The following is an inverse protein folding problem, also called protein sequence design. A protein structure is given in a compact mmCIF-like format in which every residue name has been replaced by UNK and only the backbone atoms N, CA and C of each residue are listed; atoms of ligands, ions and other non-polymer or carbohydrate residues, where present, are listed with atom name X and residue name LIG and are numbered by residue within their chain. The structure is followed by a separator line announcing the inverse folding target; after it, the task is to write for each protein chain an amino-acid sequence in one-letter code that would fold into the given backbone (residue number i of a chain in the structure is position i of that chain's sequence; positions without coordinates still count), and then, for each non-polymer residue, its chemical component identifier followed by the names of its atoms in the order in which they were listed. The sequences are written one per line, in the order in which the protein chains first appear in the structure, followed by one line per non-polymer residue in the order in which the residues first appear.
data_IF_847180181706
#
_entry.id   IF_847180181706
#
_cell.length_a   1.000
_cell.length_b   1.000
_cell.length_c   1.000
_cell.angle_alpha   90.00
_cell.angle_beta   90.00
_cell.angle_gamma   90.00
#
_symmetry.space_group_name_H-M   'P 1'
#
loop_
_entity.id
_entity.type
_entity.pdbx_description
1 polymer ?
#
# COMPACT_ATOMS: atom_id res chain seq x y z
N UNK A 1 20.96 -2.15 53.05
CA UNK A 1 21.13 -3.77 52.35
C UNK A 1 20.10 -3.71 51.10
N UNK A 2 20.23 -2.64 50.11
CA UNK A 2 19.31 -2.28 48.93
C UNK A 2 19.55 -3.59 47.69
N UNK A 3 19.18 -4.21 47.55
CA UNK A 3 19.50 -5.68 46.57
C UNK A 3 18.79 -5.09 44.98
N UNK A 4 19.55 -4.83 44.27
CA UNK A 4 19.46 -4.52 42.73
C UNK A 4 19.07 -6.33 41.99
N UNK A 5 17.61 -6.03 41.45
CA UNK A 5 17.51 -7.16 40.72
C UNK A 5 17.42 -6.74 39.33
N UNK A 6 18.23 -6.96 38.75
CA UNK A 6 17.95 -6.55 36.93
C UNK A 6 17.45 -7.32 36.39
N UNK A 7 16.61 -7.13 35.64
CA UNK A 7 15.72 -8.22 34.86
C UNK A 7 16.72 -8.93 33.49
N UNK A 8 16.72 -10.36 33.93
CA UNK A 8 17.29 -10.86 32.54
C UNK A 8 16.78 -10.78 31.39
N UNK A 9 16.86 -9.90 30.22
CA UNK A 9 16.08 -10.42 29.03
C UNK A 9 16.58 -11.73 28.40
N UNK A 10 16.23 -13.02 28.53
CA UNK A 10 16.97 -14.16 27.68
C UNK A 10 15.86 -14.44 26.60
N UNK A 11 16.67 -14.00 25.46
CA UNK A 11 16.26 -14.10 23.96
C UNK A 11 16.69 -15.99 23.80
N UNK A 12 15.87 -16.63 23.75
CA UNK A 12 16.26 -18.04 22.79
C UNK A 12 16.69 -17.70 21.54
N UNK A 13 18.01 -17.83 20.89
CA UNK A 13 18.35 -18.21 20.06
C UNK A 13 18.11 -19.37 19.04
N UNK A 14 17.19 -18.93 18.03
CA UNK A 14 17.26 -20.26 17.26
C UNK A 14 18.56 -20.70 16.23
N UNK A 15 18.72 -21.64 16.89
CA UNK A 15 20.33 -22.54 16.07
C UNK A 15 20.06 -23.04 14.82
N UNK A 16 19.97 -22.36 13.70
CA UNK A 16 19.91 -23.11 12.56
C UNK A 16 21.20 -23.85 12.33
N UNK A 17 21.41 -25.41 12.07
CA UNK A 17 22.48 -25.86 11.84
C UNK A 17 22.48 -26.44 10.64
N UNK A 18 22.93 -26.09 9.67
CA UNK A 18 23.26 -26.22 8.41
C UNK A 18 25.27 -26.16 8.09
N UNK A 19 25.63 -27.43 8.61
CA UNK A 19 27.17 -27.68 8.17
C UNK A 19 27.56 -27.96 6.68
N UNK A 20 27.83 -26.08 6.70
CA UNK A 20 29.03 -26.09 5.38
C UNK A 20 30.14 -25.39 5.75
N UNK A 21 31.29 -26.42 5.13
CA UNK A 21 32.59 -25.47 5.74
C UNK A 21 33.16 -24.90 4.51
N UNK A 22 33.32 -23.27 5.23
CA UNK A 22 34.18 -22.61 4.11
C UNK A 22 35.15 -22.31 4.74
N UNK A 23 36.33 -21.78 3.47
CA UNK A 23 37.69 -22.02 3.90
C UNK A 23 37.50 -20.31 4.29
N UNK A 24 38.66 -20.31 5.04
CA UNK A 24 39.51 -19.12 5.81
C UNK A 24 39.51 -17.86 4.98
N UNK A 25 39.26 -16.37 5.36
CA UNK A 25 38.84 -15.50 4.69
C UNK A 25 39.74 -14.37 5.76
N UNK A 26 40.84 -13.33 5.01
CA UNK A 26 41.84 -12.84 6.40
C UNK A 26 40.98 -11.32 6.53
N UNK A 27 41.39 -10.67 7.72
CA UNK A 27 40.12 -9.56 8.34
C UNK A 27 40.33 -8.50 7.34
N UNK A 28 38.99 -8.16 7.34
CA UNK A 28 39.00 -6.81 6.37
C UNK A 28 38.81 -5.64 7.89
N UNK A 29 39.69 -4.91 7.89
CA UNK A 29 39.52 -3.17 8.92
C UNK A 29 38.57 -2.90 8.69
N UNK A 30 37.76 -2.20 9.41
CA UNK A 30 36.77 -1.53 9.35
C UNK A 30 37.45 -0.36 9.88
N UNK A 31 37.43 0.65 8.69
CA UNK A 31 37.87 2.19 8.94
C UNK A 31 36.79 3.45 9.38
N UNK A 32 36.29 4.01 9.77
CA UNK A 32 35.41 4.83 10.43
C UNK A 32 35.64 5.91 9.25
N UNK A 33 33.98 6.65 9.15
CA UNK A 33 33.68 7.92 8.46
C UNK A 33 33.92 8.09 7.07
N UNK A 34 32.25 8.25 6.30
CA UNK A 34 31.80 9.31 5.63
C UNK A 34 30.10 9.66 5.59
N UNK A 35 29.79 10.35 6.53
CA UNK A 35 28.38 11.38 6.42
C UNK A 35 28.55 11.86 5.20
N UNK A 36 27.96 11.53 4.46
CA UNK A 36 27.74 11.76 2.78
C UNK A 36 26.19 12.86 3.03
N UNK A 37 26.36 13.76 3.40
CA UNK A 37 25.31 14.88 2.73
C UNK A 37 24.25 14.42 1.27
N UNK A 38 23.19 13.53 1.29
CA UNK A 38 22.07 13.69 1.34
C UNK A 38 21.44 14.38 0.33
N UNK A 39 21.94 15.05 -0.59
CA UNK A 39 20.82 15.82 -1.43
C UNK A 39 19.94 15.93 -1.93
N UNK A 40 18.82 16.21 -1.19
CA UNK A 40 17.35 16.03 -1.31
C UNK A 40 17.29 16.67 -2.76
N UNK A 41 17.03 16.07 -3.80
CA UNK A 41 16.57 16.55 -5.22
C UNK A 41 14.65 15.68 -5.76
N UNK A 42 14.18 16.62 -5.93
CA UNK A 42 12.75 16.00 -5.69
C UNK A 42 12.40 14.89 -6.68
N UNK A 43 11.41 14.57 -6.66
CA UNK A 43 11.37 12.83 -7.49
C UNK A 43 10.47 13.71 -8.84
N UNK A 44 10.86 13.30 -9.63
CA UNK A 44 10.08 13.57 -11.15
C UNK A 44 8.64 12.82 -11.26
N UNK A 45 8.02 12.94 -10.02
CA UNK A 45 6.47 12.39 -10.01
C UNK A 45 6.00 13.73 -10.74
N UNK A 46 5.25 13.55 -12.14
CA UNK A 46 4.23 14.46 -12.74
C UNK A 46 3.57 15.52 -11.61
N UNK A 47 3.52 16.67 -11.74
CA UNK A 47 3.52 17.74 -11.13
C UNK A 47 2.04 17.70 -10.39
N UNK A 48 0.99 16.76 -10.83
CA UNK A 48 -0.20 16.33 -10.16
C UNK A 48 0.37 15.07 -9.44
N UNK A 49 0.48 14.27 -9.28
CA UNK A 49 1.12 13.16 -8.17
C UNK A 49 2.23 14.03 -7.34
N UNK A 50 2.90 14.91 -7.41
CA UNK A 50 3.96 15.51 -6.90
C UNK A 50 2.78 15.86 -5.72
N UNK A 51 1.35 16.75 -6.20
CA UNK A 51 1.03 17.69 -5.33
C UNK A 51 -0.22 16.85 -4.58
N UNK A 52 -0.67 15.79 -4.83
CA UNK A 52 -1.66 14.65 -4.43
C UNK A 52 -0.25 14.21 -3.53
N UNK A 53 0.82 13.92 -3.31
CA UNK A 53 1.68 13.43 -2.22
C UNK A 53 1.81 14.07 -1.31
N UNK A 54 2.31 15.26 -1.83
CA UNK A 54 2.20 16.70 -0.52
C UNK A 54 0.93 16.74 0.05
N UNK A 55 -0.35 16.65 -0.65
CA UNK A 55 -1.40 16.48 -0.04
C UNK A 55 -1.96 15.51 1.07
N UNK A 56 -1.17 14.52 0.47
CA UNK A 56 -1.71 13.35 1.71
C UNK A 56 -0.86 13.45 3.10
N UNK A 57 0.78 13.90 2.71
CA UNK A 57 1.10 13.98 3.56
C UNK A 57 1.32 15.17 4.62
N UNK A 58 1.08 16.66 4.18
CA UNK A 58 -0.01 17.23 4.89
C UNK A 58 -1.05 16.80 5.71
N UNK A 59 -1.92 15.98 5.20
CA UNK A 59 -3.15 15.61 6.09
C UNK A 59 -2.97 15.00 6.95
N UNK A 60 -2.34 14.21 6.60
CA UNK A 60 -1.35 13.08 7.67
C UNK A 60 -1.11 14.36 8.93
N UNK A 61 0.04 14.74 8.70
CA UNK A 61 0.88 15.73 9.60
C UNK A 61 -0.01 16.91 10.38
N UNK A 62 -1.30 17.27 9.83
CA UNK A 62 -2.29 18.21 10.18
C UNK A 62 -3.20 16.95 11.35
N UNK A 63 -3.48 16.27 10.77
CA UNK A 63 -4.79 15.61 11.27
C UNK A 63 -4.32 14.23 12.24
N UNK A 64 -3.02 13.35 11.68
CA UNK A 64 -3.33 12.28 12.25
C UNK A 64 -2.00 12.13 13.12
N UNK A 65 -1.44 13.49 13.37
CA UNK A 65 -0.62 13.78 14.63
C UNK A 65 -0.82 12.80 15.84
N UNK A 66 0.43 11.74 15.89
CA UNK A 66 0.71 11.24 17.57
C UNK A 66 0.07 11.84 18.80
N UNK A 67 0.37 13.02 18.75
CA UNK A 67 0.31 14.59 20.11
C UNK A 67 -0.78 14.56 20.11
N UNK A 68 -1.85 13.59 19.15
CA UNK A 68 -3.81 14.32 19.57
C UNK A 68 -4.16 12.84 20.28
N UNK A 69 -4.96 13.12 21.25
CA UNK A 69 -5.42 11.75 22.34
C UNK A 69 -6.22 11.06 21.90
N UNK A 70 -6.98 11.85 20.27
CA UNK A 70 -8.01 10.90 19.32
C UNK A 70 -7.66 11.22 18.27
N UNK A 71 -7.55 10.15 17.09
CA UNK A 71 -8.00 10.83 15.57
C UNK A 71 -8.75 11.62 15.41
N UNK A 72 -8.30 12.60 14.79
CA UNK A 72 -8.84 13.54 13.85
C UNK A 72 -10.02 12.89 13.17
N UNK A 73 -11.48 13.00 12.71
CA UNK A 73 -12.07 12.86 12.25
C UNK A 73 -12.58 13.01 11.20
N UNK A 74 -12.14 13.19 9.63
CA UNK A 74 -12.22 14.02 8.65
C UNK A 74 -13.70 13.66 7.66
N UNK A 75 -14.49 14.74 7.68
CA UNK A 75 -15.51 14.30 7.05
C UNK A 75 -16.06 14.02 5.41
N UNK A 76 -14.95 14.37 4.72
CA UNK A 76 -14.45 14.04 3.05
C UNK A 76 -13.23 13.94 3.39
N UNK A 77 -12.81 13.16 2.00
CA UNK A 77 -11.46 13.04 1.33
C UNK A 77 -11.94 12.72 -0.10
N UNK A 78 -10.93 13.09 -0.97
CA UNK A 78 -11.23 13.16 -2.10
C UNK A 78 -9.62 12.84 -2.65
N UNK A 79 -9.59 11.76 -3.50
CA UNK A 79 -8.47 11.07 -3.78
C UNK A 79 -8.52 10.82 -5.28
N UNK A 80 -7.41 10.89 -6.30
CA UNK A 80 -7.28 9.73 -7.10
C UNK A 80 -6.94 8.35 -7.22
N UNK A 81 -7.31 7.94 -8.25
CA UNK A 81 -7.07 5.52 -8.26
C UNK A 81 -6.29 5.80 -9.73
N UNK A 82 -5.46 4.81 -9.57
CA UNK A 82 -4.66 3.92 -10.61
C UNK A 82 -5.76 3.58 -11.57
N UNK A 83 -6.51 2.74 -10.74
CA UNK A 83 -7.71 1.93 -11.14
C UNK A 83 -8.53 2.01 -10.65
N UNK A 84 -9.89 1.71 -10.60
CA UNK A 84 -11.43 1.41 -9.71
C UNK A 84 -12.51 0.51 -10.51
N UNK A 85 -12.47 -0.48 -9.95
CA UNK A 85 -13.71 -1.02 -10.51
C UNK A 85 -14.66 -1.10 -10.83
N UNK A 86 -15.69 -1.63 -11.08
CA UNK A 86 -16.99 -2.00 -11.15
C UNK A 86 -18.13 -1.83 -9.91
N UNK A 87 -17.23 -2.22 -8.70
CA UNK A 87 -17.77 -2.50 -7.18
C UNK A 87 -17.22 -1.26 -6.34
N UNK A 88 -16.67 -0.64 -6.77
CA UNK A 88 -15.39 0.90 -6.43
C UNK A 88 -14.50 0.38 -5.58
N UNK A 89 -14.36 -1.00 -5.58
CA UNK A 89 -12.70 -0.79 -5.44
C UNK A 89 -11.29 -0.46 -6.40
N UNK A 90 -10.54 0.02 -5.86
CA UNK A 90 -9.84 0.86 -6.50
C UNK A 90 -8.28 0.34 -6.19
N UNK A 91 -6.96 0.57 -6.77
CA UNK A 91 -5.93 0.35 -6.95
C UNK A 91 -5.53 1.80 -7.11
N UNK A 92 -4.27 2.27 -6.47
CA UNK A 92 -3.60 3.18 -5.39
C UNK A 92 -2.59 2.91 -5.42
N UNK A 93 -1.54 4.12 -5.39
CA UNK A 93 0.41 3.53 -5.19
C UNK A 93 1.25 3.74 -6.47
N UNK A 94 0.59 4.43 -7.40
CA UNK A 94 1.20 4.94 -8.65
C UNK A 94 2.48 5.73 -8.30
N UNK A 95 2.16 6.61 -7.28
CA UNK A 95 3.01 8.08 -6.73
C UNK A 95 3.65 7.37 -5.55
N UNK A 96 3.78 6.35 -5.19
CA UNK A 96 4.72 5.75 -3.82
C UNK A 96 4.19 6.63 -2.53
N UNK A 97 3.11 6.77 -2.37
CA UNK A 97 2.39 7.54 -1.41
C UNK A 97 1.11 6.63 -0.85
N UNK A 98 0.81 5.44 -0.99
CA UNK A 98 -0.10 4.23 -0.69
C UNK A 98 -0.69 4.37 0.72
N UNK A 99 0.29 4.99 1.59
CA UNK A 99 0.28 4.33 3.31
C UNK A 99 -0.56 5.39 3.66
N UNK A 100 0.17 6.64 2.99
CA UNK A 100 -0.51 7.84 3.77
C UNK A 100 -1.85 8.66 2.91
N UNK A 101 -2.61 8.18 2.07
CA UNK A 101 -3.40 8.29 0.92
C UNK A 101 -4.76 7.41 1.56
N UNK A 102 -4.12 5.97 2.08
CA UNK A 102 -4.96 4.94 2.99
C UNK A 102 -5.44 5.00 4.03
N UNK A 103 -4.64 5.93 4.97
CA UNK A 103 -4.64 6.52 6.04
C UNK A 103 -5.38 7.78 6.41
N UNK A 104 -5.83 8.62 5.14
CA UNK A 104 -6.57 9.95 4.81
C UNK A 104 -7.73 9.04 4.64
N UNK A 105 -7.77 8.33 3.48
CA UNK A 105 -9.04 7.89 3.01
C UNK A 105 -9.89 7.12 4.19
N UNK A 106 -9.35 6.39 5.24
CA UNK A 106 -9.74 5.67 6.62
C UNK A 106 -9.94 6.49 7.56
N UNK A 107 -9.63 7.73 7.84
CA UNK A 107 -9.89 8.82 8.88
C UNK A 107 -11.12 9.74 8.48
N UNK A 108 -11.51 9.29 7.01
CA UNK A 108 -12.36 10.40 6.73
C UNK A 108 -14.24 9.31 6.97
N UNK A 109 -15.22 9.77 7.03
CA UNK A 109 -16.72 9.29 7.02
C UNK A 109 -16.89 9.53 5.22
N UNK A 110 -16.32 9.72 4.21
CA UNK A 110 -16.93 9.93 3.02
C UNK A 110 -15.14 9.97 1.77
N UNK A 111 -15.44 9.00 1.28
CA UNK A 111 -14.05 9.30 0.40
C UNK A 111 -14.37 9.10 -0.67
N UNK A 112 -14.17 10.27 -1.67
CA UNK A 112 -15.01 10.22 -3.13
C UNK A 112 -13.35 10.15 -3.65
N UNK A 113 -13.28 9.13 -5.05
CA UNK A 113 -12.69 8.99 -6.20
C UNK A 113 -12.92 10.38 -7.03
N UNK A 114 -11.86 11.13 -7.71
CA UNK A 114 -11.72 11.57 -8.81
C UNK A 114 -10.76 11.09 -9.83
N UNK A 115 -10.95 10.94 -10.95
CA UNK A 115 -10.33 9.93 -12.01
C UNK A 115 -10.80 10.51 -13.28
N UNK A 116 -9.99 9.96 -14.71
CA UNK A 116 -10.24 9.94 -15.89
C UNK A 116 -10.90 8.75 -16.30
N UNK A 117 -11.65 9.04 -17.48
CA UNK A 117 -12.34 7.74 -17.95
C UNK A 117 -11.03 6.62 -18.08
N UNK A 118 -10.40 6.75 -18.10
CA UNK A 118 -9.09 5.55 -18.21
C UNK A 118 -8.75 4.82 -16.84
N UNK A 119 -9.34 5.13 -15.90
CA UNK A 119 -9.20 4.74 -14.97
C UNK A 119 -10.22 4.04 -14.47
N UNK A 120 -11.57 3.54 -14.84
CA UNK A 120 -12.37 3.11 -15.15
C UNK A 120 -12.08 1.42 -15.82
N UNK A 121 -12.33 0.57 -14.99
CA UNK A 121 -11.89 -0.62 -15.25
C UNK A 121 -13.18 -1.81 -15.13
N UNK A 122 -13.78 -2.67 -15.94
CA UNK A 122 -14.24 -3.60 -14.97
C UNK A 122 -13.77 -4.54 -13.70
N UNK A 123 -13.28 -4.92 -14.06
CA UNK A 123 -12.29 -5.77 -12.91
C UNK A 123 -11.02 -4.93 -12.87
N UNK A 124 -10.19 -5.13 -11.04
CA UNK A 124 -8.77 -4.43 -11.14
C UNK A 124 -8.27 -5.58 -11.54
N UNK A 125 -7.44 -5.14 -11.79
CA UNK A 125 -5.32 -5.47 -13.06
C UNK A 125 -6.21 -5.67 -14.24
N UNK A 126 -6.71 -4.55 -14.78
CA UNK A 126 -7.31 -4.91 -16.68
C UNK A 126 -6.40 -3.72 -17.39
N UNK A 127 -6.58 -2.75 -16.46
CA UNK A 127 -5.85 -1.35 -17.68
C UNK A 127 -4.29 -1.19 -16.29
N UNK A 128 -4.63 -1.58 -15.25
CA UNK A 128 -2.86 -0.94 -14.57
C UNK A 128 -2.64 -2.78 -14.00
N UNK A 129 -1.11 -2.77 -14.39
CA UNK A 129 -0.58 -4.08 -14.72
C UNK A 129 -0.07 -4.85 -13.20
N UNK A 130 0.02 -4.01 -12.17
CA UNK A 130 0.45 -4.09 -10.97
C UNK A 130 -0.37 -3.82 -9.55
N UNK A 131 0.13 -4.74 -8.63
CA UNK A 131 -0.89 -4.18 -7.28
C UNK A 131 0.59 -3.90 -6.56
N UNK A 132 0.86 -1.78 -6.32
CA UNK A 132 1.81 -1.23 -5.28
C UNK A 132 1.54 -1.89 -4.08
N UNK A 133 2.67 -2.43 -3.29
CA UNK A 133 2.79 -2.79 -2.30
C UNK A 133 3.96 -2.36 -1.59
N UNK A 134 3.38 -1.84 -0.02
CA UNK A 134 5.09 -1.04 0.82
C UNK A 134 5.32 -1.66 1.29
N UNK A 135 6.76 -1.91 1.21
CA UNK A 135 7.46 -3.71 2.10
C UNK A 135 8.66 -2.61 3.09
N UNK A 136 8.77 -3.13 3.85
CA UNK A 136 10.33 -2.62 4.52
C UNK A 136 11.41 -3.17 3.70
N UNK A 137 12.82 -2.42 3.41
CA UNK A 137 13.76 -2.96 2.29
C UNK A 137 14.42 -4.07 3.01
N UNK A 138 14.74 -4.39 3.89
CA UNK A 138 15.27 -5.41 4.53
C UNK A 138 14.21 -7.15 4.22
N UNK A 139 12.77 -7.06 4.13
CA UNK A 139 12.08 -7.61 4.11
C UNK A 139 11.73 -8.22 2.12
N UNK A 140 11.62 -7.08 1.50
CA UNK A 140 11.58 -6.97 0.43
C UNK A 140 12.13 -8.46 -0.15
N UNK A 141 13.37 -9.30 -0.44
CA UNK A 141 13.37 -10.53 -1.20
C UNK A 141 12.22 -11.74 -0.10
N UNK A 142 11.66 -11.81 0.45
CA UNK A 142 10.93 -12.60 1.58
C UNK A 142 9.82 -12.02 0.44
N UNK A 143 9.24 -10.98 0.54
CA UNK A 143 7.93 -10.48 0.23
C UNK A 143 7.99 -10.82 -1.16
N UNK A 144 8.74 -10.72 -1.89
CA UNK A 144 8.95 -10.88 -3.59
C UNK A 144 8.59 -12.57 -3.79
N UNK A 145 9.34 -13.64 -2.91
CA UNK A 145 9.16 -15.24 -3.38
C UNK A 145 7.65 -15.36 -2.89
N UNK A 146 7.60 -14.45 -1.87
CA UNK A 146 5.84 -15.19 -1.48
C UNK A 146 4.70 -14.41 -2.45
N UNK A 147 5.05 -13.43 -2.71
CA UNK A 147 3.71 -12.88 -3.70
C UNK A 147 4.37 -13.96 -4.86
N UNK A 148 5.46 -14.26 -5.30
CA UNK A 148 5.36 -15.26 -6.71
C UNK A 148 4.59 -16.70 -6.20
N UNK A 149 4.65 -16.87 -4.81
CA UNK A 149 3.63 -17.99 -4.74
C UNK A 149 2.45 -18.11 -4.39
N UNK A 150 2.33 -16.41 -4.42
CA UNK A 150 0.53 -16.56 -4.26
C UNK A 150 -0.15 -16.47 -5.89
N UNK A 151 0.97 -16.23 -6.91
CA UNK A 151 0.71 -16.34 -8.28
C UNK A 151 1.22 -14.98 -9.27
N UNK A 152 1.68 -14.43 -8.36
CA UNK A 152 2.25 -13.32 -8.78
C UNK A 152 3.30 -13.43 -10.03
N UNK A 153 3.01 -13.05 -11.25
CA UNK A 153 3.79 -13.26 -12.34
C UNK A 153 5.58 -13.01 -12.62
N UNK A 154 5.28 -11.63 -12.10
CA UNK A 154 6.78 -11.14 -11.92
C UNK A 154 6.63 -9.55 -10.79
N UNK A 155 6.98 -10.17 -9.98
CA UNK A 155 6.99 -8.99 -8.83
C UNK A 155 8.36 -8.39 -9.04
N UNK A 156 8.21 -6.63 -8.71
CA UNK A 156 9.86 -6.24 -8.96
C UNK A 156 9.90 -5.15 -7.97
N UNK A 157 11.36 -4.94 -7.53
CA UNK A 157 11.45 -3.74 -6.59
C UNK A 157 11.04 -2.48 -7.76
N UNK A 158 10.16 -1.83 -7.30
CA UNK A 158 10.01 -0.75 -7.96
C UNK A 158 11.52 0.66 -8.32
N UNK A 159 11.99 0.27 -9.56
CA UNK A 159 13.42 0.99 -10.03
C UNK A 159 12.90 2.70 -9.58
N UNK A 160 14.09 3.51 -9.01
CA UNK A 160 14.00 4.88 -8.72
C UNK A 160 13.76 5.82 -10.58
N UNK A 161 13.42 6.64 -10.20
CA UNK A 161 12.75 7.79 -11.67
C UNK A 161 14.50 7.42 -12.37
N UNK A 162 14.12 7.59 -14.03
CA UNK A 162 15.76 7.51 -14.44
C UNK A 162 16.89 8.96 -13.93
N UNK A 163 17.95 8.18 -13.86
CA UNK A 163 18.97 9.37 -13.39
C UNK A 163 19.09 9.00 -11.81
N UNK A 164 18.38 8.20 -10.99
CA UNK A 164 18.84 7.84 -9.83
C UNK A 164 19.16 6.38 -9.58
N UNK A 165 20.23 5.84 -9.30
CA UNK A 165 20.50 4.55 -8.94
C UNK A 165 19.45 4.18 -7.71
N UNK A 166 19.34 3.03 -7.45
CA UNK A 166 18.36 2.45 -6.83
C UNK A 166 16.74 2.32 -6.54
N UNK A 167 16.28 2.43 -5.65
CA UNK A 167 15.15 1.74 -5.74
C UNK A 167 14.20 2.77 -5.23
N UNK A 168 13.07 2.97 -5.31
CA UNK A 168 11.77 3.89 -5.20
C UNK A 168 11.27 3.53 -3.36
N UNK A 169 12.06 4.85 -2.69
CA UNK A 169 11.69 5.18 -1.43
C UNK A 169 10.72 5.81 -1.03
N UNK A 170 9.36 5.45 -0.51
CA UNK A 170 8.66 6.32 0.46
C UNK A 170 8.98 7.38 1.49
N UNK A 171 7.92 8.38 1.57
CA UNK A 171 8.24 9.00 2.68
C UNK A 171 8.27 8.36 3.62
N UNK A 172 7.96 7.18 3.92
CA UNK A 172 7.76 6.69 5.36
C UNK A 172 9.33 5.73 5.25
N UNK A 173 10.05 5.92 4.16
CA UNK A 173 11.60 5.26 4.13
C UNK A 173 11.60 4.00 3.47
N UNK A 174 10.37 3.78 3.09
CA UNK A 174 10.19 2.25 2.65
C UNK A 174 10.03 1.92 1.16
N UNK A 175 10.35 0.92 0.80
CA UNK A 175 10.12 0.10 -0.15
C UNK A 175 9.07 -0.09 -1.74
N UNK A 176 8.75 0.29 -2.58
CA UNK A 176 7.25 -0.40 -3.02
C UNK A 176 7.34 -1.41 -4.32
N UNK A 177 7.02 -3.13 -3.87
CA UNK A 177 7.30 -3.84 -4.92
C UNK A 177 5.64 -3.69 -6.06
N UNK A 178 5.74 -3.95 -6.87
CA UNK A 178 5.08 -3.78 -8.23
C UNK A 178 4.66 -5.19 -8.58
N UNK A 179 3.41 -5.58 -7.56
CA UNK A 179 3.45 -7.44 -7.75
C UNK A 179 2.31 -7.61 -9.13
N UNK A 180 2.43 -8.31 -10.48
CA UNK A 180 1.60 -8.23 -11.19
C UNK A 180 0.86 -9.44 -10.88
N UNK A 181 -0.70 -9.54 -11.26
CA UNK A 181 -1.18 -10.58 -10.96
C UNK A 181 -2.56 -10.60 -11.83
N UNK A 182 -3.21 -11.60 -12.30
CA UNK A 182 -4.39 -11.99 -13.44
C UNK A 182 -5.61 -10.70 -12.67
N UNK A 183 -6.27 -9.82 -13.67
CA UNK A 183 -7.46 -9.33 -13.45
C UNK A 183 -8.35 -10.28 -12.02
N UNK A 184 -8.70 -9.55 -11.36
CA UNK A 184 -9.20 -10.09 -9.97
C UNK A 184 -10.70 -9.90 -10.08
N UNK A 185 -11.22 -10.82 -9.58
CA UNK A 185 -13.05 -11.23 -9.77
C UNK A 185 -13.36 -10.43 -8.47
N UNK A 186 -14.84 -10.22 -8.85
CA UNK A 186 -15.57 -8.86 -8.06
C UNK A 186 -16.34 -9.87 -6.92
N UNK A 187 -16.96 -9.65 -6.20
CA UNK A 187 -17.89 -10.27 -5.27
C UNK A 187 -18.99 -10.81 -5.94
N UNK A 188 -19.78 -9.74 -6.65
CA UNK A 188 -20.98 -10.14 -8.04
C UNK A 188 -20.79 -10.86 -9.16
N UNK A 189 -19.52 -11.43 -9.03
CA UNK A 189 -18.81 -12.36 -10.11
C UNK A 189 -18.59 -14.06 -9.20
N UNK A 190 -18.82 -13.53 -7.67
CA UNK A 190 -18.75 -14.82 -7.27
C UNK A 190 -17.37 -15.37 -6.08
N UNK A 191 -16.75 -14.04 -6.34
CA UNK A 191 -15.43 -13.96 -5.98
C UNK A 191 -15.39 -14.52 -4.14
N UNK A 192 -15.03 -15.39 -3.86
CA UNK A 192 -14.94 -15.61 -1.80
C UNK A 192 -13.93 -15.21 -1.58
N UNK A 193 -14.03 -15.39 -0.17
CA UNK A 193 -12.77 -14.92 0.82
C UNK A 193 -11.32 -16.02 0.29
N UNK A 194 -11.22 -17.16 0.23
CA UNK A 194 -10.21 -17.35 -0.46
C UNK A 194 -9.57 -17.54 -1.87
N UNK A 195 -8.98 -18.30 -2.68
CA UNK A 195 -8.26 -18.17 -3.81
C UNK A 195 -9.45 -19.34 -4.39
N UNK A 196 -9.65 -18.94 -5.16
CA UNK A 196 -10.65 -20.25 -6.16
C UNK A 196 -9.51 -20.91 -7.02
N UNK A 197 -10.99 -22.48 -6.99
CA UNK A 197 -9.80 -23.48 -7.48
C UNK A 197 -9.27 -23.47 -8.62
N UNK A 198 -9.44 -22.68 -9.87
CA UNK A 198 -8.75 -22.36 -11.33
C UNK A 198 -7.88 -21.27 -10.69
N UNK A 199 -7.56 -21.10 -9.70
CA UNK A 199 -6.29 -19.84 -9.22
C UNK A 199 -6.58 -18.87 -9.33
N UNK A 200 -7.48 -18.17 -9.76
CA UNK A 200 -7.83 -16.65 -9.66
C UNK A 200 -8.11 -16.34 -8.21
N UNK A 201 -7.92 -15.07 -8.14
CA UNK A 201 -8.11 -14.12 -6.57
C UNK A 201 -9.43 -13.43 -6.91
N UNK A 202 -10.23 -13.11 -5.71
CA UNK A 202 -10.94 -11.92 -5.60
C UNK A 202 -10.72 -10.58 -4.94
N UNK A 203 -10.30 -9.75 -4.55
CA UNK A 203 -10.05 -8.53 -4.17
C UNK A 203 -9.45 -8.78 -3.11
N UNK A 204 -10.64 -8.75 -2.10
CA UNK A 204 -10.72 -9.14 -0.52
C UNK A 204 -9.59 -10.37 -0.03
N UNK A 205 -9.61 -11.09 -1.05
CA UNK A 205 -8.91 -12.48 -0.46
C UNK A 205 -7.47 -11.94 -0.55
N UNK A 206 -7.07 -11.80 -1.76
CA UNK A 206 -5.60 -11.59 -2.62
C UNK A 206 -4.47 -10.27 -1.37
N UNK A 207 -5.71 -9.55 -1.20
CA UNK A 207 -5.21 -8.01 0.17
C UNK A 207 -5.17 -8.69 1.29
N UNK A 208 -6.10 -9.27 1.67
CA UNK A 208 -6.00 -10.03 2.84
C UNK A 208 -4.86 -11.07 2.88
N UNK A 209 -4.51 -11.63 2.43
CA UNK A 209 -3.45 -12.67 2.34
C UNK A 209 -1.78 -11.75 2.27
N UNK A 210 -1.53 -10.76 0.99
CA UNK A 210 -0.67 -10.58 0.70
C UNK A 210 -0.42 -9.31 2.13
N UNK A 211 -1.46 -8.79 2.98
CA UNK A 211 -1.24 -7.79 4.22
C UNK A 211 -0.60 -8.81 5.40
N UNK A 212 -0.65 -9.93 5.36
CA UNK A 212 -0.43 -10.88 6.34
C UNK A 212 1.45 -11.12 6.32
N UNK A 213 2.00 -10.80 5.34
CA UNK A 213 3.01 -11.10 4.73
C UNK A 213 4.39 -10.42 5.83
N UNK A 214 4.66 -10.73 6.49
CA UNK A 214 5.68 -10.09 7.31
C UNK A 214 6.79 -9.51 6.28
N UNK A 215 7.07 -8.14 6.95
CA UNK A 215 7.16 -7.03 5.99
C UNK A 215 6.91 -6.29 5.28
N UNK A 216 5.77 -6.63 4.50
CA UNK A 216 4.50 -5.90 4.02
C UNK A 216 4.09 -5.05 5.23
N UNK A 217 4.26 -3.48 4.48
CA UNK A 217 3.70 -2.47 5.33
C UNK A 217 2.41 -2.29 4.76
N UNK A 218 1.80 -2.32 3.96
CA UNK A 218 0.83 -1.83 3.34
C UNK A 218 0.55 -2.35 1.93
N UNK A 219 -0.49 -2.61 1.27
CA UNK A 219 -1.16 -2.98 -0.29
C UNK A 219 -1.68 -1.67 -0.21
N UNK A 220 -1.82 -1.38 -1.47
CA UNK A 220 -2.51 -0.43 -2.88
C UNK A 220 -3.60 -1.12 -3.11
N UNK A 221 -4.80 -1.89 -2.70
CA UNK A 221 -5.87 -1.75 -3.10
C UNK A 221 -6.86 -1.50 -1.86
N UNK A 222 -7.24 -0.65 -2.15
CA UNK A 222 -8.58 -0.07 -1.35
C UNK A 222 -9.74 -0.56 -1.14
N UNK A 223 -10.50 -1.52 -0.38
CA UNK A 223 -10.97 -2.43 -0.63
C UNK A 223 -11.92 -2.63 0.87
N UNK A 224 -13.27 -3.22 0.29
CA UNK A 224 -14.22 -3.05 1.73
C UNK A 224 -15.62 -2.27 2.08
N UNK A 225 -15.28 -1.80 3.25
CA UNK A 225 -16.74 -0.48 3.33
C UNK A 225 -15.87 0.16 3.06
N UNK A 226 -17.56 1.01 2.64
CA UNK A 226 -17.54 2.62 2.31
C UNK A 226 -17.91 2.99 3.66
N UNK A 227 -17.77 4.90 3.69
CA UNK A 227 -17.84 5.45 5.05
C UNK A 227 -19.17 5.12 5.41
N UNK A 228 -20.31 5.16 4.93
CA UNK A 228 -21.54 4.99 5.03
C UNK A 228 -21.92 3.29 5.73
N UNK A 229 -21.73 2.78 4.82
CA UNK A 229 -21.50 1.21 5.36
C UNK A 229 -20.28 1.10 6.92
N UNK A 230 -19.90 1.34 7.29
CA UNK A 230 -18.58 1.73 8.20
C UNK A 230 -19.22 2.36 9.48
N UNK A 231 -19.97 3.54 8.98
CA UNK A 231 -20.62 4.49 10.10
C UNK A 231 -21.76 3.18 10.60
N UNK A 232 -22.75 2.50 10.13
CA UNK A 232 -23.85 1.51 9.97
C UNK A 232 -23.34 0.69 11.24
N UNK A 233 -22.52 0.31 10.77
CA UNK A 233 -21.51 -0.90 11.86
C UNK A 233 -20.92 -0.79 12.98
N UNK A 234 -20.76 0.98 13.16
CA UNK A 234 -20.03 1.02 14.25
C UNK A 234 -18.55 0.57 13.95
N UNK A 235 -17.87 0.82 12.95
CA UNK A 235 -16.68 0.24 12.56
C UNK A 235 -15.92 1.53 11.77
N UNK A 236 -16.24 2.85 12.52
CA UNK A 236 -15.40 4.03 11.73
C UNK A 236 -14.09 3.89 12.38
N UNK A 237 -13.28 4.51 10.97
CA UNK A 237 -11.90 3.99 10.72
C UNK A 237 -11.60 2.54 10.27
N UNK A 238 -12.27 2.07 9.33
CA UNK A 238 -11.79 0.95 8.90
C UNK A 238 -12.44 0.81 6.92
N UNK A 239 -13.13 2.09 6.93
CA UNK A 239 -13.77 2.01 5.28
C UNK A 239 -12.01 2.83 4.73
N UNK A 240 -11.97 1.86 3.62
CA UNK A 240 -11.18 2.29 2.74
C UNK A 240 -11.49 2.45 1.24
N UNK A 241 -13.50 1.72 1.29
CA UNK A 241 -13.90 1.62 -0.43
C UNK A 241 -14.73 3.12 -0.28
N UNK A 242 -14.10 3.92 -1.60
CA UNK A 242 -14.99 5.06 -2.15
C UNK A 242 -16.41 5.03 -2.09
N UNK A 243 -16.99 6.16 -1.33
CA UNK A 243 -18.45 5.93 -1.60
C UNK A 243 -18.92 6.55 -3.14
N UNK A 244 -18.37 7.52 -3.68
CA UNK A 244 -18.62 7.07 -5.39
C UNK A 244 -17.33 7.52 -5.53
N UNK A 245 -17.24 7.51 -7.29
CA UNK A 245 -16.37 7.94 -8.63
C UNK A 245 -16.70 8.74 -9.06
N UNK A 246 -16.09 9.56 -9.40
CA UNK A 246 -16.35 11.13 -10.71
C UNK A 246 -15.17 10.43 -11.54
N UNK A 247 -15.58 10.13 -12.34
CA UNK A 247 -14.66 10.19 -14.11
C UNK A 247 -15.34 11.43 -14.94
N UNK A 248 -14.38 11.54 -15.44
CA UNK A 248 -14.12 12.50 -16.40
C UNK A 248 -14.05 11.76 -17.83
N UNK A 249 -14.93 12.18 -18.73
CA UNK A 249 -15.32 11.40 -19.89
C UNK A 249 -14.26 12.68 -20.91
N UNK A 250 -13.78 11.72 -22.07
CA UNK A 250 -13.31 12.94 -23.54
C UNK A 250 -14.21 14.08 -23.69
N UNK A 251 -15.37 13.43 -24.13
CA UNK A 251 -16.64 14.49 -24.30
C UNK A 251 -16.65 15.99 -23.12
N UNK A 252 -16.05 15.95 -22.02
CA UNK A 252 -16.34 16.92 -21.19
C UNK A 252 -17.31 16.81 -20.26
N UNK A 253 -17.91 15.53 -20.30
CA UNK A 253 -19.33 15.36 -19.34
C UNK A 253 -18.41 14.31 -18.32
N UNK A 254 -19.07 14.21 -17.28
CA UNK A 254 -18.46 13.24 -16.11
C UNK A 254 -19.27 12.12 -15.92
N UNK A 255 -19.05 10.98 -15.79
CA UNK A 255 -19.44 9.80 -15.23
C UNK A 255 -19.54 9.71 -13.86
N UNK A 256 -20.68 9.34 -13.05
CA UNK A 256 -20.45 8.39 -11.77
C UNK A 256 -21.04 8.34 -11.16
N UNK A 257 -20.55 7.08 -10.35
CA UNK A 257 -20.18 5.47 -9.90
C UNK A 257 -20.13 6.14 -8.48
N UNK A 258 -21.86 5.37 -7.87
CA UNK A 258 -21.63 5.54 -6.26
C UNK A 258 -21.91 4.18 -5.82
N UNK A 259 -21.38 3.91 -4.56
CA UNK A 259 -21.56 2.81 -3.90
C UNK A 259 -23.09 2.28 -3.64
N UNK A 260 -23.64 0.99 -3.49
CA UNK A 260 -25.11 0.94 -3.23
C UNK A 260 -25.68 1.43 -2.15
N UNK A 261 -26.89 2.06 -2.49
CA UNK A 261 -26.71 2.39 -1.30
C UNK A 261 -27.05 4.09 -0.67
N UNK A 262 -26.21 4.84 -1.14
CA UNK A 262 -25.52 5.98 -1.41
C UNK A 262 -26.64 7.02 -2.29
N UNK A 263 -27.52 7.75 -1.24
CA UNK A 263 -28.37 8.70 -2.47
C UNK A 263 -27.86 10.20 -1.61
#
# INVERSE_FOLDING_TARGET
MFRLVRPSFFCPQATITNKIPLPFLPRLHFAPEAASTAARTMSTLSPVESAKKAAAARAVSEHLQPSHRYPVTLDVAFDGADEVDAELNCIKGGGACLLQEKLVAIAAKKFVVVADYRKLSKNLLTQWKAIPIEVLPMAAPDVLNQLVALGSTGPLVRPGVPGKAGEVVTDNGMWIIDAPFAPLKLLSEGAGAERAADGSWGVKALADEIVKIPGVVEVGIFFGLDGSEAAKVGKFGLAQKPVAAYFGMEDGSVKVTNAAGSE
#
